data_IF_943065792134
#
_entry.id   IF_943065792134
#
_cell.length_a   1.000
_cell.length_b   1.000
_cell.length_c   1.000
_cell.angle_alpha   90.00
_cell.angle_beta   90.00
_cell.angle_gamma   90.00
#
_symmetry.space_group_name_H-M   'P 1'
#
loop_
_entity.id
_entity.type
_entity.pdbx_description
1 polymer ?
#
# COMPACT_ATOMS: atom_id res chain seq x y z
N UNK A 1 -20.56 -15.45 1.72
CA UNK A 1 -19.56 -14.78 3.20
C UNK A 1 -18.12 -14.62 2.77
N UNK A 2 -17.37 -15.67 2.17
CA UNK A 2 -15.87 -15.82 1.63
C UNK A 2 -15.61 -14.75 0.94
N UNK A 3 -15.82 -14.53 -0.32
CA UNK A 3 -15.94 -13.63 -1.32
C UNK A 3 -15.47 -11.98 -0.63
N UNK A 4 -16.87 -11.22 0.07
CA UNK A 4 -16.56 -10.20 0.58
C UNK A 4 -16.26 -9.49 1.33
N UNK A 5 -15.43 -10.88 2.45
CA UNK A 5 -14.52 -10.61 3.64
C UNK A 5 -12.77 -10.24 3.09
N UNK A 6 -12.69 -11.20 2.08
CA UNK A 6 -11.61 -11.07 0.72
C UNK A 6 -11.57 -9.62 0.25
N UNK A 7 -12.70 -9.75 -0.09
CA UNK A 7 -12.49 -7.37 -0.66
C UNK A 7 -12.06 -7.13 0.07
N UNK A 8 -13.07 -7.05 1.40
CA UNK A 8 -12.70 -6.35 2.32
C UNK A 8 -11.28 -5.83 2.89
N UNK A 9 -10.48 -6.85 3.13
CA UNK A 9 -9.29 -7.15 3.11
C UNK A 9 -8.30 -6.77 3.01
N UNK A 10 -8.79 -6.95 1.27
CA UNK A 10 -7.85 -6.41 -0.23
C UNK A 10 -7.81 -4.79 -0.16
N UNK A 11 -9.31 -3.99 0.13
CA UNK A 11 -9.20 -2.72 0.32
C UNK A 11 -8.58 -1.95 1.23
N UNK A 12 -8.64 -2.88 2.65
CA UNK A 12 -8.20 -2.33 3.93
C UNK A 12 -6.24 -2.20 3.66
N UNK A 13 -5.64 -3.45 3.25
CA UNK A 13 -4.53 -3.14 3.12
C UNK A 13 -3.69 -2.25 1.60
N UNK A 14 -5.22 -2.21 0.38
CA UNK A 14 -4.41 -1.23 -0.42
C UNK A 14 -4.55 0.09 0.19
N UNK A 15 -5.45 0.22 0.85
CA UNK A 15 -5.82 1.73 1.46
C UNK A 15 -4.73 2.04 2.31
N UNK A 16 -4.26 1.08 3.20
CA UNK A 16 -3.13 1.51 4.11
C UNK A 16 -1.41 1.11 3.15
N UNK A 17 -1.49 0.74 1.95
CA UNK A 17 0.09 0.98 1.62
C UNK A 17 -0.53 2.10 0.84
N UNK A 18 -1.45 2.85 -0.09
CA UNK A 18 -1.40 3.98 -0.14
C UNK A 18 -1.43 4.95 0.67
N UNK A 19 -1.80 4.99 1.90
CA UNK A 19 -1.32 5.72 3.03
C UNK A 19 0.36 5.69 3.25
N UNK A 20 0.90 4.64 3.26
CA UNK A 20 2.83 4.47 3.63
C UNK A 20 3.24 4.47 2.51
N UNK A 21 2.96 4.50 1.29
CA UNK A 21 3.67 5.18 -0.06
C UNK A 21 3.23 6.93 -0.04
N UNK A 22 2.33 7.53 0.30
CA UNK A 22 2.35 8.59 0.48
C UNK A 22 3.34 9.39 1.64
N UNK A 23 3.34 8.68 2.76
CA UNK A 23 4.57 8.68 3.61
C UNK A 23 5.51 9.10 3.44
N UNK A 24 6.12 7.96 2.42
CA UNK A 24 7.54 7.91 1.72
C UNK A 24 8.06 8.76 0.32
N UNK A 25 7.28 9.86 0.02
CA UNK A 25 6.83 10.42 -1.24
C UNK A 25 6.78 9.56 -2.27
N UNK A 26 6.28 8.47 -2.43
CA UNK A 26 5.86 7.53 -3.24
C UNK A 26 4.53 7.73 -3.86
N UNK A 27 4.30 7.55 -5.15
CA UNK A 27 2.63 7.53 -5.71
C UNK A 27 1.75 6.55 -4.99
N UNK A 28 0.93 7.00 -3.84
CA UNK A 28 0.51 6.32 -3.16
C UNK A 28 -0.98 5.46 -4.04
N UNK A 29 -1.56 6.22 -4.86
CA UNK A 29 -2.64 5.79 -5.81
C UNK A 29 -2.10 4.61 -6.52
N UNK A 30 -0.90 4.67 -7.19
CA UNK A 30 -0.33 3.72 -7.96
C UNK A 30 -0.01 2.23 -7.24
N UNK A 31 0.44 2.48 -6.04
CA UNK A 31 1.15 1.48 -5.57
C UNK A 31 -0.68 0.52 -4.67
N UNK A 32 -1.20 1.41 -4.44
CA UNK A 32 -2.17 1.29 -3.69
C UNK A 32 -3.20 0.04 -4.78
N UNK A 33 -3.08 0.70 -5.76
CA UNK A 33 -4.34 0.02 -6.90
C UNK A 33 -3.18 -1.42 -7.30
N UNK A 34 -2.15 -0.88 -7.84
CA UNK A 34 -1.35 -2.14 -7.92
C UNK A 34 -1.42 -3.76 -6.78
N UNK A 35 -1.43 -3.32 -5.56
CA UNK A 35 -1.72 -4.23 -4.30
C UNK A 35 -3.02 -4.56 -4.20
N UNK A 36 -4.52 -3.97 -4.59
CA UNK A 36 -5.65 -4.34 -4.36
C UNK A 36 -5.94 -5.59 -6.14
N UNK A 37 -5.14 -5.32 -7.33
CA UNK A 37 -5.39 -5.90 -8.37
C UNK A 37 -4.36 -7.07 -8.22
N UNK A 38 -3.57 -7.15 -7.46
CA UNK A 38 -2.28 -7.88 -7.85
C UNK A 38 -1.51 -8.11 -6.66
N UNK A 39 -2.33 -8.20 -5.17
CA UNK A 39 -2.01 -8.86 -3.95
C UNK A 39 -0.87 -9.43 -3.70
N UNK A 40 -0.95 -10.94 -4.73
CA UNK A 40 0.71 -11.63 -4.36
C UNK A 40 1.68 -11.02 -4.78
N UNK A 41 1.73 -10.40 -5.33
CA UNK A 41 3.03 -9.80 -6.43
C UNK A 41 3.19 -8.31 -5.99
N UNK A 42 2.67 -7.57 -6.33
CA UNK A 42 2.69 -6.28 -5.71
C UNK A 42 3.35 -5.71 -4.22
N UNK A 43 2.29 -6.19 -3.37
CA UNK A 43 2.36 -6.40 -2.31
C UNK A 43 3.79 -6.49 -1.58
N UNK A 44 4.66 -7.72 -2.10
CA UNK A 44 5.92 -7.91 -1.61
C UNK A 44 6.81 -6.78 -2.26
N UNK A 45 6.73 -6.67 -3.54
CA UNK A 45 7.76 -5.58 -4.54
C UNK A 45 7.38 -4.24 -3.92
N UNK A 46 6.47 -3.90 -3.51
CA UNK A 46 6.20 -2.53 -2.45
C UNK A 46 6.98 -2.31 -1.34
N UNK A 47 6.69 -3.55 -0.39
CA UNK A 47 7.46 -3.58 0.77
C UNK A 47 8.72 -3.70 0.43
N UNK A 48 9.32 -4.51 -0.07
CA UNK A 48 10.86 -4.29 -1.24
C UNK A 48 11.59 -3.01 -1.29
N UNK A 49 10.65 -2.16 -2.32
CA UNK A 49 11.29 -1.69 -2.96
C UNK A 49 10.82 0.24 -2.04
N UNK A 50 9.91 -0.05 -1.08
CA UNK A 50 9.22 1.33 -0.40
C UNK A 50 10.62 2.32 -0.24
N UNK A 51 10.53 3.53 -0.49
CA UNK A 51 11.29 4.27 0.13
C UNK A 51 11.62 4.81 1.57
N UNK A 52 12.56 5.18 2.18
CA UNK A 52 12.35 5.54 3.49
C UNK A 52 11.01 6.21 3.84
N UNK A 53 11.27 6.45 4.80
CA UNK A 53 9.55 7.77 5.43
C UNK A 53 10.50 8.41 5.70
N UNK A 54 9.23 9.85 4.98
CA UNK A 54 10.34 11.35 4.59
C UNK A 54 10.26 11.39 5.90
N UNK A 55 11.62 12.62 6.73
CA UNK A 55 11.69 12.83 7.87
C UNK A 55 10.72 13.76 8.11
N UNK A 56 9.84 13.66 9.56
CA UNK A 56 9.09 14.33 9.97
C UNK A 56 10.18 15.63 10.29
N UNK A 57 10.07 17.06 10.23
CA UNK A 57 10.77 17.77 10.90
C UNK A 57 10.75 18.23 12.02
N UNK A 58 11.48 17.74 12.81
CA UNK A 58 11.83 17.57 13.80
C UNK A 58 12.35 19.06 14.08
N UNK A 59 11.33 19.68 14.36
CA UNK A 59 11.25 21.02 14.74
C UNK A 59 11.83 21.35 16.43
#
# INVERSE_FOLDING_TARGET
MDYIIGFIIAAAIGAWVTSDANSRGMNGRFWGISTILVMIVALPIYLIVRKPRLKANSH
#
